data_IF_673471583838
#
_entry.id   IF_673471583838
#
_cell.length_a   1.000
_cell.length_b   1.000
_cell.length_c   1.000
_cell.angle_alpha   90.00
_cell.angle_beta   90.00
_cell.angle_gamma   90.00
#
_symmetry.space_group_name_H-M   'P 1'
#
loop_
_entity.id
_entity.type
_entity.pdbx_description
1 polymer ?
#
# COMPACT_ATOMS: atom_id res chain seq x y z
N UNK A 1 -15.88 21.07 22.18
CA UNK A 1 -14.68 20.33 22.28
C UNK A 1 -14.20 19.65 20.62
N UNK A 2 -12.80 19.64 20.83
CA UNK A 2 -12.78 19.41 18.98
C UNK A 2 -12.28 18.06 18.93
N UNK A 3 -13.14 17.42 18.58
CA UNK A 3 -12.48 15.91 18.27
C UNK A 3 -11.41 15.64 17.26
N UNK A 4 -10.39 15.22 17.58
CA UNK A 4 -9.51 15.19 17.01
C UNK A 4 -9.98 13.87 16.51
N UNK A 5 -9.86 13.51 14.89
CA UNK A 5 -9.66 12.47 13.77
C UNK A 5 -9.13 11.20 14.81
N UNK A 6 -9.46 10.22 14.31
CA UNK A 6 -9.45 8.59 15.01
C UNK A 6 -7.66 8.76 14.62
N UNK A 7 -6.76 8.18 15.25
CA UNK A 7 -5.32 7.59 14.80
C UNK A 7 -5.49 6.90 13.59
N UNK A 8 -4.82 6.52 12.62
CA UNK A 8 -4.68 5.24 11.79
C UNK A 8 -3.91 4.57 12.29
N UNK A 9 -4.38 3.62 13.04
CA UNK A 9 -3.90 2.09 13.44
C UNK A 9 -3.50 1.17 12.92
N UNK A 10 -3.74 1.07 11.79
CA UNK A 10 -3.88 0.23 10.88
C UNK A 10 -2.31 0.07 9.87
N UNK A 11 -1.81 -1.02 9.16
CA UNK A 11 -1.04 -1.20 8.54
C UNK A 11 -1.49 0.33 7.56
N UNK A 12 0.01 0.91 6.74
CA UNK A 12 -0.04 1.64 6.16
C UNK A 12 -0.54 1.21 4.70
N UNK A 13 -1.99 1.90 3.81
CA UNK A 13 -2.22 1.59 2.77
C UNK A 13 -1.96 2.61 2.16
N UNK A 14 -1.96 2.35 0.39
CA UNK A 14 -1.83 3.43 -0.34
C UNK A 14 -0.82 4.52 0.02
N UNK A 15 -1.83 5.96 -0.19
CA UNK A 15 -0.94 7.21 0.36
C UNK A 15 0.09 7.14 1.50
N UNK A 16 -0.50 6.44 2.34
CA UNK A 16 0.19 6.15 3.35
C UNK A 16 1.86 5.33 3.61
N UNK A 17 1.77 4.62 2.22
CA UNK A 17 3.02 3.81 2.72
C UNK A 17 4.12 4.92 2.07
N UNK A 18 5.16 5.07 2.59
CA UNK A 18 5.99 6.16 2.59
C UNK A 18 7.36 5.51 2.04
N UNK A 19 7.87 4.30 2.04
CA UNK A 19 8.97 3.38 1.69
C UNK A 19 8.89 3.23 -0.33
N UNK A 20 9.85 3.48 -0.16
CA UNK A 20 10.13 3.48 -2.01
C UNK A 20 10.39 2.38 -2.84
N UNK A 21 10.44 1.45 -2.13
CA UNK A 21 10.11 -0.09 -2.75
C UNK A 21 9.34 -1.26 -1.84
N UNK A 22 8.65 -2.18 -2.41
CA UNK A 22 7.74 -3.25 -1.37
C UNK A 22 8.22 -4.31 -2.29
N UNK A 23 7.72 -5.16 -1.48
CA UNK A 23 7.98 -6.98 -1.70
C UNK A 23 6.26 -6.99 -1.92
N UNK A 24 5.90 -7.05 -3.32
CA UNK A 24 4.45 -7.33 -3.76
C UNK A 24 3.83 -8.82 -4.39
N UNK A 25 2.88 -9.15 -3.91
CA UNK A 25 2.32 -9.95 -3.56
C UNK A 25 0.63 -9.33 -4.29
N UNK A 26 0.19 -10.36 -5.76
CA UNK A 26 -1.02 -10.26 -6.30
C UNK A 26 -2.19 -10.77 -6.02
N UNK A 27 -3.06 -10.65 -5.94
CA UNK A 27 -4.75 -10.95 -5.82
C UNK A 27 -4.72 -12.78 -5.87
N UNK A 28 -3.75 -13.12 -6.39
CA UNK A 28 -4.26 -14.89 -6.78
C UNK A 28 -2.76 -14.98 -5.59
N UNK A 29 -1.90 -14.81 -4.88
CA UNK A 29 -1.33 -14.75 -4.17
C UNK A 29 0.19 -15.40 -4.75
N UNK A 30 0.02 -14.87 -5.87
CA UNK A 30 1.72 -15.10 -6.32
C UNK A 30 3.38 -13.91 -6.42
N UNK A 31 3.98 -14.45 -6.20
CA UNK A 31 4.87 -13.27 -5.66
C UNK A 31 5.68 -12.56 -6.83
N UNK A 32 5.46 -11.38 -7.04
CA UNK A 32 5.61 -10.87 -8.21
C UNK A 32 7.16 -10.19 -8.21
N UNK A 33 7.57 -10.14 -6.84
CA UNK A 33 8.68 -9.77 -6.98
C UNK A 33 9.19 -8.35 -5.84
N UNK A 34 10.08 -7.54 -6.04
CA UNK A 34 10.10 -6.36 -5.25
C UNK A 34 10.43 -4.98 -6.41
N UNK A 35 9.33 -4.17 -6.38
CA UNK A 35 8.99 -3.36 -6.93
C UNK A 35 8.78 -1.85 -6.30
N UNK A 36 8.67 -0.88 -7.01
CA UNK A 36 8.31 0.24 -6.38
C UNK A 36 7.17 0.89 -6.00
N UNK A 37 6.85 1.09 -4.97
CA UNK A 37 5.45 1.58 -3.89
C UNK A 37 4.90 2.47 -5.39
N UNK A 38 5.14 2.96 -6.19
CA UNK A 38 3.78 3.21 -7.41
C UNK A 38 3.73 2.31 -8.16
N UNK A 39 4.49 1.55 -8.70
CA UNK A 39 4.10 0.39 -9.14
C UNK A 39 3.14 -0.60 -8.83
N UNK A 40 3.51 -0.72 -7.76
CA UNK A 40 2.47 -1.74 -6.91
C UNK A 40 1.47 -0.98 -6.51
N UNK A 41 1.20 -0.01 -6.36
CA UNK A 41 -0.22 1.27 -6.55
C UNK A 41 -0.86 1.12 -7.83
N UNK A 42 -0.22 1.25 -9.04
CA UNK A 42 -0.55 1.00 -10.35
C UNK A 42 -1.08 -0.14 -10.38
N UNK A 43 0.01 -1.65 -10.08
CA UNK A 43 -0.44 -2.54 -10.49
C UNK A 43 -1.77 -3.23 -9.38
N UNK A 44 -2.30 -2.76 -8.41
CA UNK A 44 -3.35 -2.61 -7.38
C UNK A 44 -4.52 -1.88 -8.87
N UNK A 45 -4.40 -1.28 -9.32
CA UNK A 45 -5.54 -0.92 -10.09
C UNK A 45 -5.81 -0.60 -10.84
N UNK A 46 -4.94 -1.98 -11.74
CA UNK A 46 -5.58 -2.53 -13.34
C UNK A 46 -5.95 -3.77 -12.98
N UNK A 47 -7.85 -3.51 -13.26
CA UNK A 47 -8.53 -5.00 -13.07
C UNK A 47 -8.97 -5.26 -14.54
#
# INVERSE_FOLDING_TARGET
MQQTPPSKDGPRINEDIDVAQVRLVDADGEMVGVVSTKEAIEMAGEV
#
